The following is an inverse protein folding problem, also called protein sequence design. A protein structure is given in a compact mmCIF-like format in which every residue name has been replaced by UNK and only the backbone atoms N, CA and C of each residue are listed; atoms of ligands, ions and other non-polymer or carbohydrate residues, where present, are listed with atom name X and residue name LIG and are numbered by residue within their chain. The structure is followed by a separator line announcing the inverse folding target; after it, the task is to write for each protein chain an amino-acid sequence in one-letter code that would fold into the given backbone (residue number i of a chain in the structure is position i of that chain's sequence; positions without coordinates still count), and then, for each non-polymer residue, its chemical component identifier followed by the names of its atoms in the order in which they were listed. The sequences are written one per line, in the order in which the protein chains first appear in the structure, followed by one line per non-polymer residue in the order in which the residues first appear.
data_IF_962638037180
#
_entry.id   IF_962638037180
#
_cell.length_a   1.000
_cell.length_b   1.000
_cell.length_c   1.000
_cell.angle_alpha   90.00
_cell.angle_beta   90.00
_cell.angle_gamma   90.00
#
_symmetry.space_group_name_H-M   'P 1'
#
loop_
_entity.id
_entity.type
_entity.pdbx_description
1 polymer ?
#
# COMPACT_ATOMS: atom_id res chain seq x y z
N UNK A 1 15.47 0.92 -24.01
CA UNK A 1 15.58 -0.46 -22.63
C UNK A 1 16.56 -1.28 -23.26
N UNK A 2 17.34 -2.06 -22.15
CA UNK A 2 17.25 -3.00 -21.81
C UNK A 2 16.52 -3.98 -21.73
N UNK A 3 17.09 -5.02 -23.01
CA UNK A 3 16.06 -6.17 -23.23
C UNK A 3 16.47 -7.20 -21.84
N UNK A 4 17.45 -6.99 -20.88
CA UNK A 4 17.23 -7.83 -19.67
C UNK A 4 17.03 -7.73 -18.62
N UNK A 5 16.20 -8.60 -17.66
CA UNK A 5 15.34 -8.32 -17.09
C UNK A 5 15.51 -7.76 -15.56
N UNK A 6 14.74 -7.06 -15.23
CA UNK A 6 15.08 -6.40 -13.44
C UNK A 6 15.42 -8.07 -12.70
N UNK A 7 15.75 -7.02 -11.73
CA UNK A 7 15.34 -8.23 -10.30
C UNK A 7 14.67 -7.70 -9.01
N UNK A 8 13.71 -7.97 -8.91
CA UNK A 8 12.93 -7.73 -7.87
C UNK A 8 13.29 -8.48 -6.70
N UNK A 9 13.34 -8.25 -5.23
CA UNK A 9 14.19 -8.98 -4.71
C UNK A 9 12.94 -8.51 -3.38
N UNK A 10 12.36 -9.64 -2.28
CA UNK A 10 12.03 -9.14 -1.16
C UNK A 10 11.29 -10.50 -0.57
N UNK A 11 10.42 -10.66 0.42
CA UNK A 11 9.67 -11.49 0.81
C UNK A 11 7.77 -11.98 0.72
N UNK A 12 7.45 -12.97 0.89
CA UNK A 12 6.21 -13.31 0.86
C UNK A 12 5.18 -12.73 2.05
N UNK A 13 6.12 -12.60 3.13
CA UNK A 13 5.53 -11.68 4.55
C UNK A 13 5.25 -10.22 3.66
N UNK A 14 5.56 -9.60 3.01
CA UNK A 14 5.66 -8.33 2.52
C UNK A 14 4.51 -7.63 1.74
N UNK A 15 3.87 -7.01 2.12
CA UNK A 15 2.40 -6.52 1.88
C UNK A 15 3.29 -5.92 -0.11
N UNK A 16 3.79 -4.67 0.77
CA UNK A 16 4.51 -3.99 -0.32
C UNK A 16 5.56 -4.85 -1.78
N UNK A 17 6.29 -5.98 -1.40
CA UNK A 17 6.67 -6.81 -2.18
C UNK A 17 5.79 -7.57 -2.92
N UNK A 18 4.38 -7.96 -2.80
CA UNK A 18 3.75 -8.95 -3.32
C UNK A 18 2.81 -7.54 -4.22
N UNK A 19 2.38 -6.44 -3.91
CA UNK A 19 2.16 -5.08 -4.72
C UNK A 19 3.29 -5.14 -6.02
N UNK A 20 4.31 -4.85 -5.59
CA UNK A 20 5.28 -4.63 -7.08
C UNK A 20 5.70 -6.06 -7.85
N UNK A 21 5.23 -7.68 -7.19
CA UNK A 21 5.24 -8.49 -8.24
C UNK A 21 4.21 -8.22 -8.87
N UNK A 22 2.76 -8.02 -8.65
CA UNK A 22 1.81 -7.74 -9.31
C UNK A 22 1.98 -6.83 -10.03
N UNK A 23 2.60 -5.54 -10.03
CA UNK A 23 3.00 -4.80 -11.23
C UNK A 23 3.66 -5.22 -12.15
N UNK A 24 4.84 -5.71 -11.67
CA UNK A 24 5.55 -6.16 -12.50
C UNK A 24 5.03 -7.41 -13.89
N UNK A 25 3.98 -7.96 -13.44
CA UNK A 25 3.63 -9.12 -13.96
C UNK A 25 2.07 -8.86 -14.85
N UNK A 26 1.58 -7.82 -14.31
CA UNK A 26 0.35 -6.96 -14.68
C UNK A 26 1.16 -6.13 -15.85
N UNK A 27 2.01 -5.75 -16.28
CA UNK A 27 2.91 -4.89 -17.05
C UNK A 27 3.80 -5.43 -17.72
N UNK A 28 3.53 -6.77 -17.94
CA UNK A 28 4.31 -7.90 -18.93
C UNK A 28 6.34 -7.33 -18.86
N UNK A 29 6.46 -6.55 -17.60
CA UNK A 29 8.19 -6.21 -17.20
C UNK A 29 8.61 -7.52 -17.25
N UNK A 30 9.49 -8.19 -17.96
CA UNK A 30 10.98 -9.03 -17.59
C UNK A 30 11.30 -9.12 -15.78
N UNK A 31 10.79 -10.04 -15.05
CA UNK A 31 11.62 -9.85 -13.83
C UNK A 31 12.36 -10.89 -13.46
N UNK A 32 13.49 -11.13 -12.46
CA UNK A 32 13.75 -12.49 -11.61
C UNK A 32 13.31 -12.38 -10.68
N UNK A 33 12.45 -13.01 -9.88
CA UNK A 33 12.29 -12.89 -8.24
C UNK A 33 13.35 -13.23 -7.62
N UNK A 34 13.86 -12.77 -6.50
CA UNK A 34 14.58 -13.05 -5.13
C UNK A 34 14.09 -12.85 -4.37
N UNK A 35 14.41 -13.52 -3.35
CA UNK A 35 13.64 -13.92 -1.77
C UNK A 35 14.69 -13.34 -0.59
N UNK A 36 14.79 -12.06 -0.84
CA UNK A 36 16.05 -11.08 0.08
C UNK A 36 16.03 -11.87 1.61
N UNK A 37 17.57 -11.68 1.66
CA UNK A 37 18.15 -12.38 2.62
C UNK A 37 18.44 -14.14 2.62
N UNK A 38 18.11 -14.56 1.57
CA UNK A 38 18.11 -15.74 1.71
C UNK A 38 19.90 -15.89 1.10
N UNK A 39 20.39 -17.57 0.64
CA UNK A 39 21.49 -18.35 0.21
C UNK A 39 21.73 -17.79 -1.01
N UNK A 40 20.12 -17.31 -2.16
CA UNK A 40 20.57 -17.12 -3.57
C UNK A 40 20.13 -15.44 -3.46
N UNK A 41 20.09 -14.90 -2.08
CA UNK A 41 20.50 -13.03 -2.53
C UNK A 41 22.15 -12.74 -2.65
N UNK A 42 22.36 -12.68 -4.05
CA UNK A 42 23.28 -11.85 -4.66
C UNK A 42 23.68 -10.41 -4.76
N UNK A 43 22.43 -9.90 -4.46
CA UNK A 43 22.27 -8.50 -4.81
C UNK A 43 23.47 -7.73 -3.70
N UNK A 44 23.08 -6.12 -5.10
CA UNK A 44 23.81 -5.21 -3.51
C UNK A 44 23.00 -4.58 -2.66
N UNK A 45 23.74 -4.19 -1.91
CA UNK A 45 22.86 -3.37 -0.70
C UNK A 45 21.98 -2.51 -1.46
N UNK A 46 20.16 -2.39 -0.88
CA UNK A 46 19.68 -1.63 -1.07
C UNK A 46 20.63 0.30 -0.01
N UNK A 47 19.97 1.25 -0.96
CA UNK A 47 20.18 2.28 -0.12
C UNK A 47 19.69 2.21 1.23
N UNK A 48 18.44 1.69 1.63
CA UNK A 48 17.55 1.54 2.91
C UNK A 48 17.46 0.25 3.33
N UNK A 49 17.80 -0.43 4.63
CA UNK A 49 16.92 -1.80 4.46
C UNK A 49 16.04 -1.95 4.66
N UNK A 50 14.96 -1.69 3.32
CA UNK A 50 13.35 -2.39 3.75
C UNK A 50 13.04 -2.64 1.75
N UNK A 51 12.37 -3.49 1.83
CA UNK A 51 11.53 -4.39 1.09
C UNK A 51 10.45 -3.46 0.44
N UNK A 52 9.96 -4.07 -0.95
CA UNK A 52 10.81 -4.14 -2.13
C UNK A 52 12.22 -3.49 -2.75
N UNK A 53 13.12 -4.46 -3.08
CA UNK A 53 14.06 -3.73 -3.88
C UNK A 53 14.06 -4.48 -5.23
N UNK A 54 14.19 -3.21 -5.59
CA UNK A 54 14.30 -3.21 -7.74
C UNK A 54 15.61 -2.86 -7.91
N UNK A 55 16.44 -4.05 -8.48
CA UNK A 55 17.84 -3.69 -9.09
C UNK A 55 17.43 -3.85 -10.76
N UNK A 56 18.21 -2.77 -11.28
CA UNK A 56 18.17 -2.66 -12.34
C UNK A 56 19.61 -3.05 -13.34
N UNK A 57 19.59 -3.74 -14.21
CA UNK A 57 20.89 -4.42 -14.64
C UNK A 57 21.71 -3.30 -15.43
N UNK A 58 22.75 -3.31 -15.73
CA UNK A 58 24.06 -2.27 -16.09
C UNK A 58 23.48 -3.14 -17.79
N UNK A 59 24.24 -2.85 -18.74
CA UNK A 59 24.15 -2.93 -19.92
C UNK A 59 24.80 -4.76 -20.51
N UNK A 60 25.85 -4.78 -19.23
CA UNK A 60 26.78 -5.17 -19.53
C UNK A 60 26.00 -7.11 -19.05
N UNK A 61 24.75 -6.55 -18.09
CA UNK A 61 23.58 -7.80 -17.39
C UNK A 61 24.44 -7.84 -15.84
N UNK A 62 25.41 -7.61 -15.39
CA UNK A 62 25.75 -7.02 -14.18
C UNK A 62 24.70 -6.57 -13.34
N UNK A 63 24.71 -6.63 -12.24
CA UNK A 63 23.70 -6.02 -11.29
C UNK A 63 24.28 -4.33 -10.59
N UNK A 64 23.28 -3.58 -11.39
CA UNK A 64 23.40 -1.97 -11.43
C UNK A 64 22.30 -1.37 -10.34
N UNK A 65 22.04 -0.20 -10.76
CA UNK A 65 21.15 0.38 -9.75
C UNK A 65 20.00 -0.80 -8.72
N UNK A 66 20.37 -0.51 -7.40
CA UNK A 66 19.40 -0.71 -6.03
C UNK A 66 18.31 0.45 -6.15
N UNK A 67 17.02 -0.15 -6.27
CA UNK A 67 16.00 0.93 -5.37
C UNK A 67 15.09 0.58 -4.62
N UNK A 68 14.35 1.04 -3.70
CA UNK A 68 13.15 0.86 -3.11
C UNK A 68 12.18 1.58 -3.10
N UNK A 69 11.23 1.22 -2.01
CA UNK A 69 10.04 2.10 -2.18
C UNK A 69 9.45 1.94 -3.17
N UNK A 70 8.02 1.31 -2.88
CA UNK A 70 6.86 0.86 -3.92
C UNK A 70 6.52 2.26 -5.35
N UNK A 71 5.86 3.15 -4.11
CA UNK A 71 5.22 4.04 -5.34
C UNK A 71 6.35 5.05 -5.98
N UNK A 72 7.87 5.45 -5.79
CA UNK A 72 8.71 5.70 -6.74
C UNK A 72 9.23 4.93 -7.99
N UNK A 73 8.90 3.62 -6.90
CA UNK A 73 9.07 2.35 -8.06
C UNK A 73 8.16 2.11 -9.45
N UNK A 74 6.98 2.08 -9.10
CA UNK A 74 5.84 2.30 -10.00
C UNK A 74 6.22 3.63 -11.21
N UNK A 75 6.39 4.95 -10.39
CA UNK A 75 6.53 6.32 -10.94
C UNK A 75 7.75 6.02 -11.87
N UNK A 76 8.59 5.59 -11.33
CA UNK A 76 10.11 4.99 -12.52
C UNK A 76 9.45 4.00 -13.52
N UNK A 77 9.00 2.90 -13.28
CA UNK A 77 8.18 1.88 -14.07
C UNK A 77 7.49 2.96 -15.54
N UNK A 78 6.51 3.60 -15.03
CA UNK A 78 5.74 4.48 -16.10
C UNK A 78 6.18 5.03 -16.69
N UNK A 79 7.57 5.99 -16.34
CA UNK A 79 8.55 6.45 -17.22
C UNK A 79 9.11 5.85 -18.59
N UNK A 80 9.83 4.65 -17.89
CA UNK A 80 10.70 3.41 -18.60
C UNK A 80 9.98 2.65 -19.70
N UNK A 81 8.51 2.09 -19.37
CA UNK A 81 7.75 1.36 -20.08
C UNK A 81 6.64 1.95 -20.29
N UNK A 82 6.07 1.55 -21.40
CA UNK A 82 4.57 2.89 -22.02
C UNK A 82 3.72 1.53 -22.08
N UNK A 83 4.33 0.34 -21.92
CA UNK A 83 2.50 -0.51 -22.34
C UNK A 83 2.39 -0.78 -20.88
N UNK A 84 0.66 -0.89 -20.67
CA UNK A 84 -0.21 -1.70 -19.76
C UNK A 84 -0.23 -0.79 -18.40
N UNK A 85 -0.11 0.87 -19.08
CA UNK A 85 0.26 1.96 -17.86
C UNK A 85 -1.17 1.15 -16.23
N UNK A 86 -0.64 1.63 -15.39
CA UNK A 86 -1.09 1.48 -14.31
C UNK A 86 -1.65 3.10 -13.70
N UNK A 87 -1.30 3.70 -13.94
CA UNK A 87 -1.62 5.24 -13.67
C UNK A 87 -2.56 5.75 -15.00
N UNK A 88 -3.67 6.22 -14.81
CA UNK A 88 -4.30 6.87 -15.80
C UNK A 88 -3.96 7.95 -16.79
N UNK A 89 -4.41 7.89 -17.90
CA UNK A 89 -3.97 9.68 -18.53
C UNK A 89 -4.57 10.73 -17.89
N UNK A 90 -5.63 10.87 -17.66
CA UNK A 90 -6.52 11.64 -17.18
C UNK A 90 -6.08 12.32 -15.86
N UNK A 91 -5.62 13.51 -16.11
CA UNK A 91 -4.97 13.76 -14.33
C UNK A 91 -5.38 13.98 -13.21
N UNK A 92 -6.96 13.93 -13.65
CA UNK A 92 -7.55 14.16 -12.32
C UNK A 92 -7.91 12.88 -11.44
N UNK A 93 -8.06 11.65 -12.31
CA UNK A 93 -8.09 10.23 -12.18
C UNK A 93 -6.87 8.92 -11.80
N UNK A 94 -5.54 10.09 -12.30
CA UNK A 94 -4.64 10.09 -11.98
C UNK A 94 -3.98 10.36 -10.59
N UNK A 95 -4.75 11.29 -10.23
CA UNK A 95 -4.63 12.00 -8.82
C UNK A 95 -5.43 11.27 -7.63
N UNK A 96 -6.41 10.95 -8.08
CA UNK A 96 -7.63 10.43 -7.10
C UNK A 96 -6.73 8.86 -6.84
N UNK A 97 -6.51 7.88 -8.21
CA UNK A 97 -5.46 6.97 -7.89
C UNK A 97 -4.46 6.84 -7.02
N UNK A 98 -3.74 7.88 -7.18
CA UNK A 98 -2.47 7.85 -6.27
C UNK A 98 -3.05 8.22 -4.74
N UNK A 99 -4.09 9.28 -4.32
CA UNK A 99 -4.55 9.29 -3.31
C UNK A 99 -4.94 7.23 -2.31
N UNK A 100 -5.40 7.29 -3.28
CA UNK A 100 -5.83 5.60 -3.13
C UNK A 100 -4.44 4.61 -2.83
N UNK A 101 -3.56 4.75 -3.49
CA UNK A 101 -2.76 3.94 -3.23
C UNK A 101 -1.86 4.55 -1.92
N UNK A 102 -1.89 5.77 -1.29
CA UNK A 102 -1.06 5.96 0.13
C UNK A 102 -1.75 5.86 0.50
N UNK A 103 -3.36 5.84 0.50
CA UNK A 103 -4.19 5.23 1.72
C UNK A 103 -3.83 3.49 1.93
N UNK A 104 -3.38 3.19 0.64
CA UNK A 104 -3.23 1.25 1.02
C UNK A 104 -1.88 1.09 1.72
N UNK A 105 -0.84 2.16 1.21
CA UNK A 105 0.42 1.92 1.88
C UNK A 105 0.37 2.19 3.24
N UNK A 106 0.03 3.45 3.73
CA UNK A 106 -0.06 4.42 5.04
C UNK A 106 -1.28 4.16 6.10
N UNK A 107 -2.35 4.11 5.50
CA UNK A 107 -3.59 3.39 6.41
C UNK A 107 -3.93 1.81 6.94
N UNK A 108 -3.86 1.63 5.50
CA UNK A 108 -4.14 -0.18 5.41
C UNK A 108 -3.55 -0.71 6.35
N UNK A 109 -2.33 0.01 5.99
CA UNK A 109 -0.55 -0.71 6.34
C UNK A 109 -1.18 -1.73 7.91
N UNK A 110 -1.74 -0.31 8.71
CA UNK A 110 -1.60 -0.51 9.96
C UNK A 110 -2.86 -1.29 10.44
N UNK A 111 -3.64 -1.85 9.55
CA UNK A 111 -4.67 -2.82 10.24
C UNK A 111 -3.53 -4.29 9.93
N UNK A 112 -3.20 -4.14 8.97
CA UNK A 112 -2.19 -5.20 8.40
C UNK A 112 -1.13 -5.98 9.57
N UNK A 113 -0.59 -4.36 10.33
CA UNK A 113 0.48 -4.96 11.33
C UNK A 113 0.01 -4.81 12.62
N UNK A 114 -1.18 -4.34 12.66
CA UNK A 114 -2.19 -5.05 14.03
C UNK A 114 -2.66 -6.09 14.44
N UNK A 115 -3.24 -7.03 13.10
CA UNK A 115 -3.73 -8.16 13.31
C UNK A 115 -2.82 -8.98 13.44
N UNK A 116 -1.64 -9.14 12.51
CA UNK A 116 -0.32 -9.73 12.76
C UNK A 116 0.40 -9.63 14.16
N UNK A 117 0.29 -8.70 14.48
CA UNK A 117 1.29 -8.61 15.66
C UNK A 117 0.66 -8.43 16.81
N UNK A 118 -1.27 -8.70 17.07
CA UNK A 118 -1.62 -8.42 18.51
C UNK A 118 -2.23 -10.04 18.88
N UNK A 119 -2.28 -10.49 17.78
CA UNK A 119 -3.54 -11.99 18.32
C UNK A 119 -2.43 -13.23 18.06
N UNK A 120 -3.09 -14.37 19.15
CA UNK A 120 -1.82 -15.01 19.21
C UNK A 120 -1.70 -16.25 18.08
N UNK A 121 -2.61 -16.29 17.37
CA UNK A 121 -2.73 -17.44 16.48
C UNK A 121 -1.89 -16.17 15.09
N UNK A 122 -2.04 -15.15 14.67
CA UNK A 122 -1.24 -14.32 13.67
C UNK A 122 -0.08 -14.41 14.40
N UNK A 123 0.43 -14.29 15.23
CA UNK A 123 1.77 -13.94 16.12
C UNK A 123 2.68 -15.09 15.81
N UNK A 124 1.77 -16.41 16.45
CA UNK A 124 2.18 -17.62 16.30
C UNK A 124 2.88 -18.15 14.79
N UNK A 125 1.82 -18.02 13.99
CA UNK A 125 1.70 -18.46 12.11
C UNK A 125 3.40 -17.08 11.92
N UNK A 126 3.24 -15.86 12.04
CA UNK A 126 4.02 -15.03 11.20
C UNK A 126 5.77 -14.86 11.54
N UNK A 127 5.59 -16.18 13.09
CA UNK A 127 6.96 -15.89 14.19
C UNK A 127 7.52 -17.08 13.94
N UNK A 128 6.83 -18.06 12.96
CA UNK A 128 7.56 -19.21 12.75
C UNK A 128 7.93 -19.27 10.84
N UNK A 129 6.82 -18.47 10.60
CA UNK A 129 6.77 -18.84 8.92
C UNK A 129 7.58 -17.51 7.96
N UNK A 130 7.98 -16.46 9.13
CA UNK A 130 8.41 -15.14 8.29
C UNK A 130 10.10 -16.08 7.93
N UNK A 131 10.54 -16.59 9.42
CA UNK A 131 12.48 -16.88 9.44
C UNK A 131 12.16 -18.23 8.30
N UNK A 132 11.44 -19.26 8.09
CA UNK A 132 11.94 -20.29 7.21
C UNK A 132 11.73 -19.89 5.82
N UNK A 133 10.49 -18.87 5.45
CA UNK A 133 10.74 -18.86 4.06
C UNK A 133 11.86 -18.03 3.68
N UNK A 134 12.60 -17.73 4.35
CA UNK A 134 14.42 -16.77 3.82
C UNK A 134 15.35 -18.89 3.64
N UNK A 135 14.88 -19.53 4.67
CA UNK A 135 15.92 -20.51 4.89
C UNK A 135 14.92 -21.98 5.28
N UNK A 136 14.71 -22.55 4.39
CA UNK A 136 14.06 -24.22 4.92
C UNK A 136 14.43 -24.79 5.57
N UNK A 137 16.43 -24.65 5.63
CA UNK A 137 17.14 -25.87 6.22
C UNK A 137 17.26 -25.14 7.86
N UNK A 138 16.45 -24.64 8.17
CA UNK A 138 16.71 -23.71 9.68
C UNK A 138 16.48 -25.01 10.74
N UNK A 139 17.43 -25.27 11.48
CA UNK A 139 17.35 -26.84 12.47
C UNK A 139 16.09 -25.90 13.79
N UNK A 140 15.60 -26.79 14.75
CA UNK A 140 14.33 -25.75 15.74
C UNK A 140 14.89 -25.05 16.48
N UNK A 141 16.66 -25.02 16.65
CA UNK A 141 16.84 -24.06 17.80
C UNK A 141 17.32 -22.53 16.80
N UNK A 142 17.61 -22.68 16.05
CA UNK A 142 17.45 -21.16 14.73
C UNK A 142 16.67 -20.82 14.68
N UNK A 143 14.96 -21.72 14.15
CA UNK A 143 14.14 -21.53 14.10
C UNK A 143 13.64 -20.72 15.59
N UNK A 144 14.00 -21.65 16.19
CA UNK A 144 13.22 -20.68 18.40
C UNK A 144 13.44 -19.02 18.31
N UNK A 145 14.83 -19.10 18.12
CA UNK A 145 15.55 -17.75 18.08
C UNK A 145 15.01 -17.07 17.31
N UNK A 146 14.90 -17.09 16.01
CA UNK A 146 14.28 -16.32 15.07
C UNK A 146 13.32 -15.96 15.37
N UNK A 147 12.51 -16.86 15.90
CA UNK A 147 10.74 -17.18 16.20
C UNK A 147 10.79 -15.43 17.59
N UNK A 148 11.75 -16.02 18.36
CA UNK A 148 11.44 -15.12 19.77
C UNK A 148 12.15 -13.24 19.51
N UNK A 149 13.39 -13.68 18.42
CA UNK A 149 13.49 -12.04 18.10
C UNK A 149 12.95 -11.33 17.21
N UNK A 150 12.19 -11.91 16.07
CA UNK A 150 11.24 -11.22 15.13
C UNK A 150 9.80 -10.83 15.99
N UNK A 151 9.34 -11.86 16.89
CA UNK A 151 7.96 -11.71 17.78
C UNK A 151 8.26 -10.82 18.25
N UNK A 152 9.15 -10.13 19.30
CA UNK A 152 9.77 -9.71 20.45
C UNK A 152 10.10 -7.84 20.26
N UNK A 153 10.73 -7.92 18.59
CA UNK A 153 11.05 -7.12 17.67
C UNK A 153 9.87 -6.10 17.45
N UNK A 154 8.91 -6.76 16.98
CA UNK A 154 7.34 -6.51 16.18
C UNK A 154 6.76 -6.10 17.13
N UNK A 155 6.72 -6.68 18.17
CA UNK A 155 5.36 -7.00 19.07
C UNK A 155 5.77 -5.35 20.17
N UNK A 156 7.36 -4.90 20.29
CA UNK A 156 7.20 -3.73 20.77
C UNK A 156 6.82 -2.44 19.99
N UNK A 157 7.13 -2.61 18.68
CA UNK A 157 6.88 -1.56 17.94
C UNK A 157 4.99 -1.45 16.96
N UNK A 158 4.74 -2.43 17.74
CA UNK A 158 3.17 -2.16 17.06
C UNK A 158 2.80 -0.35 17.61
N UNK A 159 2.97 0.03 18.57
CA UNK A 159 2.59 1.84 19.42
C UNK A 159 3.21 2.57 17.95
N UNK A 160 4.49 2.19 17.46
CA UNK A 160 5.00 2.97 16.14
C UNK A 160 4.23 2.94 15.30
N UNK A 161 2.91 2.38 14.77
CA UNK A 161 2.10 1.95 13.73
C UNK A 161 0.69 2.01 14.54
N UNK A 162 0.77 2.96 15.65
CA UNK A 162 -0.26 3.06 16.04
C UNK A 162 -1.32 1.89 16.45
N UNK A 163 -0.72 0.39 16.63
CA UNK A 163 -2.03 -0.55 16.64
C UNK A 163 -1.17 -0.63 18.54
N UNK A 164 -2.29 0.18 19.16
CA UNK A 164 -2.88 0.12 20.67
C UNK A 164 -4.14 -0.29 20.72
N UNK A 165 -4.53 -1.02 22.09
CA UNK A 165 -5.48 -1.56 22.39
C UNK A 165 -6.64 0.14 22.34
N UNK A 166 -6.58 1.41 22.84
CA UNK A 166 -7.22 2.44 22.58
C UNK A 166 -7.23 2.71 20.97
N UNK A 167 -6.76 1.94 20.02
CA UNK A 167 -6.52 2.34 18.47
C UNK A 167 -7.35 1.01 17.94
N UNK A 168 -7.96 0.01 18.89
CA UNK A 168 -7.93 -1.31 17.98
C UNK A 168 -9.30 -1.53 17.13
N UNK A 169 -10.38 -0.37 17.90
CA UNK A 169 -11.93 -0.38 17.11
C UNK A 169 -11.75 0.42 16.52
N UNK A 170 -10.89 1.43 16.17
CA UNK A 170 -10.95 2.34 15.02
C UNK A 170 -10.11 1.51 13.78
N UNK A 171 -8.69 0.98 13.81
CA UNK A 171 -8.25 -0.29 12.89
C UNK A 171 -9.06 -1.37 12.73
N UNK A 172 -9.60 -1.94 13.33
CA UNK A 172 -10.06 -2.94 12.90
C UNK A 172 -11.46 -2.55 12.15
N UNK A 173 -12.39 -1.51 12.56
CA UNK A 173 -13.44 -0.87 11.47
C UNK A 173 -13.08 -0.97 10.65
N UNK A 174 -12.39 -0.25 10.40
CA UNK A 174 -11.94 0.39 9.00
C UNK A 174 -11.53 -0.69 8.18
N UNK A 175 -10.61 -1.45 8.63
CA UNK A 175 -10.78 -3.06 7.97
C UNK A 175 -11.97 -3.33 7.31
N UNK A 176 -12.69 -3.47 8.57
CA UNK A 176 -13.94 -4.32 7.89
C UNK A 176 -15.01 -3.14 6.56
N UNK A 177 -14.77 -1.75 6.71
CA UNK A 177 -15.54 -1.19 5.96
C UNK A 177 -14.93 -1.15 4.72
N UNK A 178 -13.72 -1.09 4.43
CA UNK A 178 -12.88 -1.24 3.20
C UNK A 178 -13.62 -2.75 2.86
N UNK A 179 -13.71 -3.60 3.17
CA UNK A 179 -14.15 -5.20 2.78
C UNK A 179 -15.32 -4.92 2.31
N UNK A 180 -16.33 -4.09 2.78
CA UNK A 180 -17.49 -4.06 2.15
C UNK A 180 -17.84 -2.77 1.33
N UNK A 181 -16.88 -2.29 1.08
CA UNK A 181 -16.92 -0.94 -0.13
C UNK A 181 -16.43 -1.73 -1.44
N UNK A 182 -15.23 -2.49 -1.28
CA UNK A 182 -15.01 -3.95 -2.19
C UNK A 182 -15.63 -4.88 -2.45
N UNK A 183 -16.46 -5.00 -1.57
CA UNK A 183 -17.56 -6.21 -1.82
C UNK A 183 -18.73 -5.52 -3.13
N UNK A 184 -18.81 -3.76 -3.14
CA UNK A 184 -19.87 -3.43 -3.23
C UNK A 184 -19.34 -3.36 -4.92
N UNK A 185 -17.97 -2.92 -4.98
CA UNK A 185 -17.37 -2.55 -5.97
C UNK A 185 -17.26 -3.64 -7.06
N UNK A 186 -17.27 -5.08 -6.24
CA UNK A 186 -16.87 -5.97 -7.37
C UNK A 186 -18.46 -6.79 -7.29
N UNK A 187 -19.58 -5.63 -7.53
CA UNK A 187 -20.83 -6.37 -7.72
C UNK A 187 -20.83 -5.58 -9.18
N UNK A 188 -19.84 -4.49 -9.58
CA UNK A 188 -20.48 -3.88 -10.96
C UNK A 188 -18.85 -3.66 -11.84
N UNK A 189 -17.95 -3.38 -10.84
CA UNK A 189 -16.66 -3.38 -11.50
C UNK A 189 -15.73 -4.47 -11.01
N UNK A 190 -14.41 -4.51 -11.74
CA UNK A 190 -13.45 -5.36 -11.81
C UNK A 190 -12.36 -4.48 -10.60
N UNK A 191 -12.11 -3.45 -10.85
CA UNK A 191 -11.40 -2.23 -10.02
C UNK A 191 -11.74 -0.79 -10.08
N UNK A 192 -11.05 -0.14 -9.35
CA UNK A 192 -11.49 0.61 -8.40
C UNK A 192 -11.78 2.20 -9.69
N UNK A 193 -10.95 1.77 -10.82
CA UNK A 193 -11.41 3.11 -11.77
C UNK A 193 -11.94 2.48 -13.02
N UNK A 194 -13.02 1.49 -12.77
CA UNK A 194 -13.03 0.39 -14.15
C UNK A 194 -12.87 -1.12 -14.56
N UNK A 195 -12.00 -1.15 -15.35
CA UNK A 195 -12.09 -2.96 -16.04
C UNK A 195 -11.12 -2.97 -16.01
N UNK A 196 -10.09 -1.85 -15.35
CA UNK A 196 -8.26 -2.42 -15.39
C UNK A 196 -7.57 -1.39 -14.42
N UNK A 197 -6.87 -2.20 -13.70
CA UNK A 197 -5.94 -2.21 -12.75
C UNK A 197 -5.35 -0.91 -12.11
N UNK A 198 -5.48 0.32 -11.75
CA UNK A 198 -4.85 1.33 -10.85
C UNK A 198 -3.76 1.19 -9.86
N UNK A 199 -2.32 1.88 -9.85
CA UNK A 199 -1.98 2.02 -8.47
C UNK A 199 -2.44 1.89 -7.40
N UNK A 200 -3.66 2.45 -7.37
CA UNK A 200 -4.53 2.35 -6.08
C UNK A 200 -5.26 0.86 -5.85
N UNK A 201 -5.13 0.32 -6.69
CA UNK A 201 -5.50 -1.34 -6.50
C UNK A 201 -4.88 -2.18 -6.36
N UNK A 202 -3.48 -2.08 -7.06
CA UNK A 202 -2.38 -2.44 -6.27
C UNK A 202 -2.02 -2.04 -4.81
N UNK A 203 -2.25 -0.86 -4.31
CA UNK A 203 -1.34 -0.37 -3.01
C UNK A 203 -2.61 -1.07 -2.05
N UNK A 204 -3.93 -1.25 -2.58
CA UNK A 204 -4.37 -1.94 -1.58
C UNK A 204 -4.67 -3.67 -1.22
N UNK A 205 -4.69 -3.97 -3.05
CA UNK A 205 -4.15 -5.81 -3.06
C UNK A 205 -3.01 -5.97 -2.15
N UNK A 206 -1.67 -5.22 -2.00
CA UNK A 206 -0.77 -5.62 -1.34
C UNK A 206 -0.87 -5.98 0.23
N UNK A 207 -1.78 -4.95 0.90
CA UNK A 207 -2.16 -5.09 1.99
C UNK A 207 -2.87 -6.34 2.45
N UNK A 208 -4.15 -6.43 1.34
CA UNK A 208 -5.09 -7.51 1.61
C UNK A 208 -4.09 -9.06 1.45
N UNK A 209 -3.49 -8.99 0.44
CA UNK A 209 -2.53 -10.76 0.00
C UNK A 209 -2.15 -10.81 1.75
N UNK A 210 -1.78 -10.12 2.51
CA UNK A 210 -1.69 -10.28 3.70
C UNK A 210 -3.07 -10.62 5.08
N UNK A 211 -3.77 -9.41 4.94
CA UNK A 211 -4.92 -9.51 5.68
C UNK A 211 -6.10 -10.32 5.30
N UNK A 212 -6.58 -10.69 3.97
CA UNK A 212 -7.17 -11.34 3.48
C UNK A 212 -6.96 -12.56 3.24
N UNK A 213 -5.83 -13.34 2.93
CA UNK A 213 -5.04 -14.53 2.81
C UNK A 213 -3.85 -15.25 3.61
N UNK A 214 -3.41 -13.88 4.58
CA UNK A 214 -2.18 -15.02 4.62
C UNK A 214 -2.22 -14.73 6.59
N UNK A 215 -2.93 -13.70 7.07
CA UNK A 215 -2.84 -13.73 8.50
C UNK A 215 -4.27 -14.61 9.31
N UNK A 216 -4.10 -15.53 9.87
CA UNK A 216 -5.65 -15.88 10.26
C UNK A 216 -6.45 -15.21 10.55
N UNK A 217 -6.48 -14.42 11.37
CA UNK A 217 -7.80 -13.90 12.36
C UNK A 217 -8.50 -13.27 11.67
N UNK A 218 -7.49 -11.40 10.27
CA UNK A 218 -7.91 -10.95 9.49
C UNK A 218 -8.87 -11.62 8.49
N UNK A 219 -8.15 -12.98 8.21
CA UNK A 219 -8.64 -13.86 6.71
C UNK A 219 -9.77 -14.06 7.55
N UNK A 220 -10.45 -14.64 8.97
CA UNK A 220 -11.61 -15.18 8.78
C UNK A 220 -12.20 -13.90 9.27
N UNK A 221 -12.23 -12.88 8.99
CA UNK A 221 -13.12 -11.83 8.97
C UNK A 221 -13.52 -11.43 7.27
N UNK A 222 -12.55 -11.71 6.95
CA UNK A 222 -12.93 -11.69 5.02
C UNK A 222 -13.33 -13.07 4.65
N UNK A 223 -13.76 -14.01 4.93
CA UNK A 223 -13.89 -14.97 4.56
C UNK A 223 -15.62 -15.23 4.94
N UNK A 224 -15.69 -14.52 5.97
CA UNK A 224 -17.16 -13.84 6.48
C UNK A 224 -17.89 -13.31 5.68
N UNK A 225 -17.43 -11.88 6.17
CA UNK A 225 -17.77 -10.65 5.25
C UNK A 225 -17.57 -10.90 3.78
N UNK A 226 -16.71 -10.98 3.32
CA UNK A 226 -16.45 -10.66 1.54
C UNK A 226 -15.40 -11.47 0.94
N UNK A 227 -16.23 -12.68 0.40
CA UNK A 227 -15.27 -13.81 -0.09
C UNK A 227 -15.45 -13.59 -1.51
N UNK A 228 -15.66 -12.28 -2.02
CA UNK A 228 -15.75 -11.89 -3.05
C UNK A 228 -14.20 -11.10 -3.25
N UNK A 229 -13.71 -10.57 -2.35
CA UNK A 229 -12.07 -10.11 -2.39
C UNK A 229 -11.44 -11.02 -1.88
N UNK A 230 -11.80 -12.02 -1.25
CA UNK A 230 -10.31 -13.01 -1.63
C UNK A 230 -10.36 -13.73 -2.42
N UNK A 231 -11.63 -13.69 -3.84
CA UNK A 231 -11.32 -14.30 -4.84
C UNK A 231 -10.17 -13.07 -5.74
N UNK A 232 -11.00 -11.52 -5.58
CA UNK A 232 -9.87 -10.66 -6.29
C UNK A 232 -8.52 -10.67 -5.90
N UNK A 233 -8.34 -10.57 -4.71
CA UNK A 233 -6.22 -10.85 -4.28
C UNK A 233 -6.32 -11.98 -5.07
N UNK A 234 -6.57 -13.27 -5.34
CA UNK A 234 -6.06 -13.96 -6.16
C UNK A 234 -5.99 -13.78 -7.49
N UNK A 235 -6.85 -12.80 -8.03
CA UNK A 235 -6.85 -12.60 -9.48
C UNK A 235 -5.67 -11.51 -9.67
N UNK A 236 -5.56 -10.81 -8.79
CA UNK A 236 -4.83 -9.68 -8.65
C UNK A 236 -2.85 -9.93 -8.50
N UNK A 237 -3.27 -11.15 -8.22
CA UNK A 237 -1.39 -11.78 -8.11
C UNK A 237 -0.97 -11.89 -9.08
N UNK A 238 -1.91 -12.08 -10.49
CA UNK A 238 -1.07 -12.39 -11.63
C UNK A 238 -2.40 -11.71 -12.88
N UNK A 239 -2.11 -10.57 -13.32
CA UNK A 239 -3.40 -9.99 -14.05
C UNK A 239 -2.64 -10.11 -15.32
N UNK A 240 -1.58 -10.88 -15.64
CA UNK A 240 -0.94 -11.23 -16.92
C UNK A 240 -1.65 -11.46 -18.19
N UNK A 241 -2.95 -12.43 -18.01
CA UNK A 241 -3.80 -12.57 -18.85
C UNK A 241 -5.08 -11.83 -18.89
N UNK A 242 -5.10 -10.22 -18.19
CA UNK A 242 -5.98 -9.43 -18.51
C UNK A 242 -5.64 -8.87 -20.02
N UNK A 243 -6.85 -8.77 -21.10
CA UNK A 243 -6.35 -7.98 -22.00
C UNK A 243 -6.55 -6.28 -21.71
N UNK A 244 -5.76 -6.06 -21.93
CA UNK A 244 -5.23 -3.97 -22.22
C UNK A 244 -4.64 -3.59 -23.20
N UNK A 245 -5.47 -2.41 -24.10
CA UNK A 245 -4.88 -2.13 -25.30
C UNK A 245 -5.08 -0.22 -24.83
N UNK A 246 -4.53 0.47 -25.31
CA UNK A 246 -4.01 1.65 -24.90
C UNK A 246 -4.76 2.43 -23.41
N UNK A 247 -5.41 3.10 -23.68
CA UNK A 247 -6.50 3.65 -22.41
C UNK A 247 -8.11 2.77 -22.45
N UNK A 248 -7.91 2.08 -22.60
CA UNK A 248 -9.02 1.05 -22.20
C UNK A 248 -9.15 0.65 -21.15
N UNK A 249 -10.61 0.56 -21.12
CA UNK A 249 -10.60 -0.18 -19.08
C UNK A 249 -10.67 1.30 -17.70
N UNK A 250 -10.52 2.06 -18.41
CA UNK A 250 -10.39 3.51 -17.48
C UNK A 250 -12.04 3.90 -17.88
N UNK A 251 -12.64 4.24 -16.37
CA UNK A 251 -14.18 4.93 -16.56
C UNK A 251 -13.66 6.88 -17.20
N UNK A 252 -14.42 7.38 -17.15
CA UNK A 252 -14.51 8.39 -17.59
C UNK A 252 -14.55 9.31 -15.97
N UNK A 253 -14.46 10.24 -15.92
CA UNK A 253 -13.86 11.05 -14.55
C UNK A 253 -15.30 11.14 -13.81
N UNK A 254 -16.42 11.70 -14.35
CA UNK A 254 -17.79 11.80 -14.37
C UNK A 254 -18.81 10.44 -13.98
N UNK A 255 -18.23 9.16 -14.56
CA UNK A 255 -18.63 7.85 -14.10
C UNK A 255 -17.48 6.54 -13.09
N UNK A 256 -16.80 7.20 -12.50
CA UNK A 256 -15.94 6.71 -11.20
C UNK A 256 -17.11 6.10 -10.13
N UNK A 257 -17.18 4.74 -10.35
CA UNK A 257 -17.97 4.28 -9.57
C UNK A 257 -18.25 4.76 -8.40
N UNK A 258 -19.36 4.67 -7.58
CA UNK A 258 -20.21 4.86 -6.28
C UNK A 258 -19.25 4.10 -5.68
N UNK A 259 -18.69 2.81 -5.30
CA UNK A 259 -18.23 2.51 -4.60
C UNK A 259 -16.79 3.05 -4.17
N UNK A 260 -16.36 3.82 -5.04
CA UNK A 260 -14.80 4.37 -4.86
C UNK A 260 -15.42 5.78 -4.76
N UNK A 261 -16.62 6.29 -4.62
CA UNK A 261 -16.54 7.86 -3.75
C UNK A 261 -17.11 7.50 -2.38
N UNK A 262 -17.23 6.15 -2.04
CA UNK A 262 -17.59 5.70 -0.58
C UNK A 262 -16.33 5.52 -0.16
N UNK A 263 -15.33 5.38 -1.05
CA UNK A 263 -13.83 5.02 -0.72
C UNK A 263 -13.08 6.20 -0.19
N UNK A 264 -13.32 6.70 -1.25
CA UNK A 264 -12.80 8.34 -0.36
C UNK A 264 -13.31 8.70 0.91
N UNK A 265 -14.62 9.00 0.95
CA UNK A 265 -15.45 8.88 2.46
C UNK A 265 -14.32 8.38 3.09
N UNK A 266 -14.35 7.26 3.32
CA UNK A 266 -13.61 6.33 4.29
C UNK A 266 -12.10 6.84 4.33
N UNK A 267 -11.44 7.58 3.29
CA UNK A 267 -10.22 7.92 3.57
C UNK A 267 -10.26 9.59 4.33
N UNK A 268 -11.42 9.87 3.67
CA UNK A 268 -11.31 11.07 4.74
C UNK A 268 -11.86 11.48 6.13
N UNK A 269 -12.58 10.37 6.51
CA UNK A 269 -12.77 9.97 7.80
C UNK A 269 -11.43 9.18 8.90
N UNK A 270 -10.80 8.46 8.15
CA UNK A 270 -9.87 7.95 8.71
C UNK A 270 -8.27 8.53 8.37
N UNK A 271 -7.65 8.38 7.48
CA UNK A 271 -6.39 8.63 6.73
C UNK A 271 -6.06 10.08 7.14
N UNK A 272 -7.16 10.82 6.43
CA UNK A 272 -6.96 12.12 5.93
C UNK A 272 -6.43 13.18 7.33
N UNK A 273 -7.48 12.76 8.39
CA UNK A 273 -7.27 13.40 9.68
C UNK A 273 -6.02 13.44 10.78
N UNK A 274 -5.74 11.99 10.33
CA UNK A 274 -4.56 11.01 10.69
C UNK A 274 -2.91 12.00 10.26
N UNK A 275 -3.01 12.14 8.42
CA UNK A 275 -1.98 12.24 8.13
C UNK A 275 -1.82 13.87 8.21
N UNK A 276 -2.33 14.76 8.45
CA UNK A 276 -2.82 16.34 8.82
C UNK A 276 -2.13 16.24 10.11
N UNK A 277 -2.37 15.26 10.84
CA UNK A 277 -2.37 15.68 12.29
C UNK A 277 -0.77 15.20 12.90
N UNK A 278 -0.77 14.45 11.95
CA UNK A 278 0.77 14.04 11.82
C UNK A 278 1.76 14.69 11.46
N UNK A 279 1.70 15.83 10.12
CA UNK A 279 2.49 16.59 9.53
C UNK A 279 2.58 18.02 10.63
N UNK A 280 1.50 18.27 11.16
CA UNK A 280 1.06 19.22 12.48
C UNK A 280 2.64 18.80 14.12
N UNK A 281 2.32 17.80 14.06
CA UNK A 281 3.29 17.37 15.21
C UNK A 281 4.98 17.16 14.79
N UNK A 282 4.75 17.06 13.62
CA UNK A 282 6.37 16.88 12.62
C UNK A 282 6.54 18.13 12.57
N UNK A 283 6.07 19.53 12.59
CA UNK A 283 6.32 20.96 12.50
C UNK A 283 6.45 21.33 13.94
N UNK A 284 5.83 20.92 14.52
CA UNK A 284 5.64 21.67 16.20
C UNK A 284 6.64 20.86 16.96
N UNK A 285 7.30 19.57 16.73
CA UNK A 285 7.97 18.72 17.71
C UNK A 285 7.17 17.95 18.76
N UNK A 286 6.08 18.09 18.65
CA UNK A 286 5.07 17.35 19.49
C UNK A 286 5.96 15.58 19.16
N UNK A 287 5.31 14.99 20.65
CA UNK A 287 5.69 13.91 21.12
C UNK A 287 4.42 12.55 20.54
N UNK A 288 3.47 13.11 20.58
CA UNK A 288 2.12 12.41 19.94
C UNK A 288 0.99 12.69 19.15
N UNK A 289 1.02 12.37 17.99
CA UNK A 289 -0.44 12.32 17.34
C UNK A 289 -1.28 12.77 17.59
N UNK A 290 -2.47 13.28 17.70
CA UNK A 290 -3.98 13.57 18.51
C UNK A 290 -4.54 13.81 17.58
N UNK A 291 -5.64 12.77 16.83
CA UNK A 291 -6.90 13.50 16.00
C UNK A 291 -8.28 12.69 16.20
N UNK A 292 -9.40 12.99 15.98
CA UNK A 292 -10.48 12.79 15.65
C UNK A 292 -10.43 11.89 14.65
N UNK A 293 -10.62 10.34 14.67
CA UNK A 293 -11.06 9.53 14.16
C UNK A 293 -12.07 8.54 14.12
N UNK A 294 -13.28 9.00 13.07
CA UNK A 294 -14.78 8.36 13.27
C UNK A 294 -15.22 8.20 14.71
N UNK A 295 -15.30 9.71 15.00
CA UNK A 295 -15.73 9.80 16.21
C UNK A 295 -15.36 9.30 17.66
N UNK A 296 -14.03 8.95 17.37
CA UNK A 296 -13.04 8.26 18.55
C UNK A 296 -11.56 8.65 18.50
N UNK A 297 -11.17 8.59 19.70
CA UNK A 297 -9.77 9.48 19.25
C UNK A 297 -8.07 8.89 19.04
N UNK A 298 -7.78 9.16 18.05
CA UNK A 298 -6.39 8.04 17.77
C UNK A 298 -5.50 8.90 17.79
N UNK A 299 -4.81 7.66 18.63
CA UNK A 299 -3.21 8.38 18.90
C UNK A 299 -2.23 7.74 18.64
N UNK A 300 -0.71 8.24 18.02
CA UNK A 300 0.28 7.48 17.65
C UNK A 300 1.22 8.56 17.67
N UNK A 301 2.82 8.31 17.82
CA UNK A 301 3.99 9.07 17.41
C UNK A 301 3.73 9.44 16.44
N UNK A 302 4.49 10.64 16.48
CA UNK A 302 4.85 11.14 15.53
C UNK A 302 5.82 10.28 13.88
N UNK A 303 5.58 10.26 13.16
CA UNK A 303 5.78 8.99 12.10
C UNK A 303 6.26 10.06 10.82
N UNK A 304 7.73 10.16 10.62
CA UNK A 304 8.69 11.05 9.77
C UNK A 304 8.30 10.69 8.05
N UNK A 305 7.91 9.56 7.93
CA UNK A 305 7.97 8.63 6.54
C UNK A 305 6.15 9.11 6.04
N UNK A 306 5.38 9.27 6.90
CA UNK A 306 4.30 9.83 6.72
C UNK A 306 4.07 10.90 5.86
N UNK A 307 4.50 11.97 6.94
CA UNK A 307 4.94 13.55 6.96
C UNK A 307 5.55 13.48 5.35
N UNK A 308 6.34 12.65 4.52
CA UNK A 308 6.53 12.99 3.58
C UNK A 308 5.64 12.16 2.62
N UNK A 309 5.09 11.57 2.72
CA UNK A 309 4.11 10.55 2.04
C UNK A 309 3.13 11.76 1.58
N UNK A 310 2.44 12.60 2.87
CA UNK A 310 1.92 13.67 2.58
C UNK A 310 2.04 15.05 1.97
N UNK A 311 3.60 14.63 2.07
CA UNK A 311 4.32 15.98 1.40
C UNK A 311 4.16 15.83 -0.10
N UNK A 312 4.31 15.03 -0.82
CA UNK A 312 4.40 14.42 -1.97
C UNK A 312 3.16 14.31 -2.68
N UNK A 313 2.02 13.85 -1.56
CA UNK A 313 0.81 13.85 -1.97
C UNK A 313 0.53 15.43 -2.66
N UNK A 314 0.57 16.28 -1.79
CA UNK A 314 0.11 18.18 -1.93
C UNK A 314 1.27 18.85 -2.91
N UNK A 315 2.42 18.27 -3.36
CA UNK A 315 3.38 18.58 -4.51
C UNK A 315 2.22 18.35 -5.76
N UNK A 316 2.21 16.73 -5.79
CA UNK A 316 1.15 15.90 -7.05
C UNK A 316 -0.36 17.26 -7.49
N UNK A 317 -1.07 17.55 -6.04
CA UNK A 317 -2.32 18.15 -6.20
C UNK A 317 -1.81 19.48 -6.57
N UNK A 318 -0.73 20.27 -6.31
CA UNK A 318 -0.35 21.54 -6.67
C UNK A 318 0.21 21.75 -7.89
N UNK A 319 0.80 20.35 -8.75
CA UNK A 319 1.26 20.48 -10.26
C UNK A 319 -0.02 20.22 -10.98
N UNK A 320 -1.04 20.20 -10.67
CA UNK A 320 -2.28 19.59 -11.36
C UNK A 320 -2.54 21.01 -11.87
N UNK A 321 -3.16 20.79 -13.23
CA UNK A 321 -3.32 21.84 -14.56
C UNK A 321 -4.42 22.15 -13.59
N UNK A 322 -5.38 23.59 -13.68
CA UNK A 322 -6.51 24.38 -13.14
C UNK A 322 -7.91 23.55 -13.20
N UNK A 323 -7.64 22.85 -14.60
CA UNK A 323 -9.02 22.17 -14.79
C UNK A 323 -9.21 20.76 -14.45
N UNK A 324 -7.84 20.08 -14.14
CA UNK A 324 -8.30 18.76 -13.56
C UNK A 324 -7.97 19.33 -11.55
N UNK A 325 -7.68 20.13 -11.43
CA UNK A 325 -7.77 20.84 -10.01
C UNK A 325 -9.29 20.52 -9.90
N UNK A 326 -9.82 21.12 -10.43
CA UNK A 326 -11.40 21.65 -10.35
C UNK A 326 -12.04 20.47 -10.25
N UNK A 327 -11.53 19.68 -11.09
CA UNK A 327 -12.34 17.73 -11.13
C UNK A 327 -12.20 17.49 -9.76
N UNK A 328 -11.11 17.40 -9.49
CA UNK A 328 -10.70 16.70 -8.26
C UNK A 328 -11.50 17.38 -7.24
N UNK A 329 -11.23 18.38 -6.66
CA UNK A 329 -11.93 19.56 -5.83
C UNK A 329 -13.14 19.14 -5.47
N UNK A 330 -14.36 19.23 -6.35
CA UNK A 330 -15.21 18.42 -6.85
C UNK A 330 -15.68 16.61 -6.28
N UNK A 331 -15.12 16.32 -7.01
CA UNK A 331 -14.94 15.06 -6.34
C UNK A 331 -14.49 14.79 -4.70
N UNK A 332 -13.48 15.42 -4.45
CA UNK A 332 -13.27 15.18 -2.80
C UNK A 332 -14.47 16.18 -1.87
N UNK A 333 -15.25 16.90 -2.23
CA UNK A 333 -16.08 17.99 -1.80
C UNK A 333 -16.86 17.16 -0.85
N UNK A 334 -17.31 16.87 0.58
CA UNK A 334 -17.47 16.71 1.49
C UNK A 334 -17.48 14.96 1.89
N UNK A 335 -16.21 15.00 1.33
CA UNK A 335 -15.66 13.39 1.47
C UNK A 335 -14.88 13.43 2.84
N UNK A 336 -14.45 14.54 3.05
CA UNK A 336 -13.33 14.85 4.31
C UNK A 336 -12.46 14.56 3.92
N UNK A 337 -11.88 14.26 2.78
CA UNK A 337 -9.93 14.29 1.98
C UNK A 337 -9.59 15.81 1.92
N UNK A 338 -10.34 16.50 1.82
CA UNK A 338 -10.64 18.35 1.53
C UNK A 338 -9.45 18.83 2.34
N UNK A 339 -8.90 18.31 3.69
CA UNK A 339 -8.41 18.68 4.45
C UNK A 339 -7.02 18.83 4.32
N UNK A 340 -6.93 17.42 3.31
CA UNK A 340 -5.25 16.95 3.25
C UNK A 340 -4.99 18.70 2.38
N UNK A 341 -5.67 19.01 1.21
CA UNK A 341 -5.49 20.05 0.41
C UNK A 341 -5.56 21.57 0.91
N UNK A 342 -6.30 21.76 2.09
CA UNK A 342 -6.71 23.10 2.60
C UNK A 342 -4.89 24.22 2.91
N UNK A 343 -5.34 25.39 1.84
CA UNK A 343 -4.54 26.54 1.89
C UNK A 343 -3.69 26.65 3.25
N UNK A 344 -4.84 26.66 4.17
CA UNK A 344 -3.96 26.72 5.71
C UNK A 344 -3.15 25.59 6.23
N UNK A 345 -3.17 24.42 6.02
CA UNK A 345 -2.24 23.31 6.31
C UNK A 345 -1.21 23.41 4.97
N UNK A 346 -0.99 24.32 3.91
CA UNK A 346 0.13 23.91 2.97
C UNK A 346 1.11 24.69 3.19
N UNK A 347 0.90 26.06 3.59
CA UNK A 347 1.85 27.12 4.70
C UNK A 347 2.71 26.53 5.93
N UNK A 348 2.27 25.83 6.44
CA UNK A 348 2.96 25.07 7.57
C UNK A 348 4.24 24.53 7.26
N UNK A 349 4.69 24.44 6.44
CA UNK A 349 5.73 23.14 5.98
C UNK A 349 7.09 23.70 5.21
N UNK A 350 7.03 25.05 5.25
CA UNK A 350 8.35 26.41 4.27
C UNK A 350 9.31 26.36 5.42
#
# INVERSE_FOLDING_TARGET
MSDLPLVLAGQYGSPYTLKMRAVLRYRHIPFRWVLRDSKWDDLPAAPVPIIPVIVYPNSDGSHGEATVDSSPQITRLEKEYSDRSVIPSDPALAFIDGLIEDFGDEWVTKAMYHYRWTYDADIDKAGHLLPVSRDLQMNSDQLQKSYDFITSRQISRRALVGSTEENTPIIESSYERLLDILTQLLSSHDFLLGDRPGRGDFGIYGQLTQLAKWDPTPMAVAATRAPKVISWVDRVDDLSWLPVEGEEGWVPFDAVPDATARLLCEIGQTYAPFMVANAQALVSGADEVVCAVEGGTYRQAPFKYQGKCLKWLREDYTALESEARDKVDVMLEGTGCEILFDSDTLNEED
#
